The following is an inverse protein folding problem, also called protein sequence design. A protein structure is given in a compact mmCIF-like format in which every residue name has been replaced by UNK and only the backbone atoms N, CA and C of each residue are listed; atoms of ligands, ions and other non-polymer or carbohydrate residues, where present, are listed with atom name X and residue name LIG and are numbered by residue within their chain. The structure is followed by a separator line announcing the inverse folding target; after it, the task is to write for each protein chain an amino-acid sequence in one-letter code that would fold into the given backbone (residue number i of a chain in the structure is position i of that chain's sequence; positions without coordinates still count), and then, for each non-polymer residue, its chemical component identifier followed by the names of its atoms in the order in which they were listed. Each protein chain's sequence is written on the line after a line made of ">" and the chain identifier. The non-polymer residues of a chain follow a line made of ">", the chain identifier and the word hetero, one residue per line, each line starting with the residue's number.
data_IF_902328907209
#
_entry.id   IF_902328907209
#
_cell.length_a   1.000
_cell.length_b   1.000
_cell.length_c   1.000
_cell.angle_alpha   90.00
_cell.angle_beta   90.00
_cell.angle_gamma   90.00
#
_symmetry.space_group_name_H-M   'P 1'
#
loop_
_entity.id
_entity.type
_entity.pdbx_description
1 polymer ?
#
# COMPACT_ATOMS: atom_id res chain seq x y z
N UNK A 1 7.15 36.60 8.34
CA UNK A 1 6.68 36.55 6.69
C UNK A 1 6.33 35.48 6.19
N UNK A 2 4.79 35.52 5.69
CA UNK A 2 4.36 34.73 5.36
C UNK A 2 3.77 34.37 4.01
N UNK A 3 3.66 33.36 3.39
CA UNK A 3 3.34 33.14 1.50
C UNK A 3 2.22 32.14 1.36
N UNK A 4 1.55 32.73 0.61
CA UNK A 4 0.51 31.29 0.66
C UNK A 4 0.28 31.15 -0.94
N UNK A 5 1.08 29.74 -1.46
CA UNK A 5 0.65 29.18 -2.55
C UNK A 5 -0.25 28.76 -3.63
N UNK A 6 -1.34 29.04 -4.25
CA UNK A 6 -2.26 29.13 -4.96
C UNK A 6 -2.79 28.54 -5.62
N UNK A 7 -1.22 28.24 -6.47
CA UNK A 7 -1.10 27.54 -7.80
C UNK A 7 -0.75 26.25 -8.00
N UNK A 8 -0.69 25.30 -6.81
CA UNK A 8 -0.12 24.11 -6.33
C UNK A 8 -1.39 23.41 -6.51
N UNK A 9 -1.03 21.77 -7.21
CA UNK A 9 -1.91 20.69 -8.07
C UNK A 9 -1.71 19.96 -6.97
N UNK A 10 -2.91 19.06 -6.95
CA UNK A 10 -2.68 17.92 -5.89
C UNK A 10 -2.07 16.49 -6.13
N UNK A 11 -1.45 16.32 -5.12
CA UNK A 11 -0.23 15.01 -5.15
C UNK A 11 1.31 15.49 -5.52
N UNK A 12 1.21 17.10 -5.99
CA UNK A 12 2.47 17.18 -6.41
C UNK A 12 3.14 17.56 -4.92
N UNK A 13 4.55 17.37 -5.18
CA UNK A 13 5.95 18.13 -4.33
C UNK A 13 6.14 18.93 -4.75
N UNK A 14 6.35 20.22 -4.02
CA UNK A 14 7.00 21.79 -4.86
C UNK A 14 7.69 21.67 -3.26
N UNK A 15 9.31 22.14 -3.83
CA UNK A 15 10.01 22.96 -3.17
C UNK A 15 9.97 24.73 -3.40
N UNK A 16 10.37 25.18 -2.07
CA UNK A 16 10.99 26.38 -1.89
C UNK A 16 11.55 26.98 -0.92
N UNK A 17 12.45 28.40 -1.31
CA UNK A 17 13.43 28.67 -0.86
C UNK A 17 13.09 29.94 -0.02
N UNK A 18 13.86 30.26 0.78
CA UNK A 18 13.52 32.02 0.94
C UNK A 18 14.95 32.91 0.70
N UNK A 19 14.61 34.16 0.27
CA UNK A 19 15.92 34.91 0.11
C UNK A 19 15.35 35.58 1.17
N UNK A 20 16.30 36.18 1.81
CA UNK A 20 16.55 37.52 2.79
C UNK A 20 17.14 38.62 2.18
N UNK A 21 17.18 39.54 2.42
CA UNK A 21 17.99 40.70 1.54
C UNK A 21 18.14 41.86 2.99
N UNK A 22 19.59 42.27 2.69
CA UNK A 22 19.68 43.35 3.68
C UNK A 22 19.58 44.49 3.15
N UNK A 23 19.81 45.72 4.07
CA UNK A 23 19.89 46.96 3.69
C UNK A 23 20.40 47.45 2.59
N UNK A 24 21.88 46.53 2.49
CA UNK A 24 22.89 46.51 1.57
C UNK A 24 22.76 45.71 0.54
N UNK A 25 21.53 45.13 0.15
CA UNK A 25 21.44 44.12 -0.72
C UNK A 25 21.78 42.70 -0.92
N UNK A 26 22.65 42.25 0.35
CA UNK A 26 23.20 40.99 0.12
C UNK A 26 21.97 40.15 0.20
N UNK A 27 21.98 38.80 -0.21
CA UNK A 27 21.33 38.08 -0.14
C UNK A 27 21.39 36.66 0.30
N UNK A 28 20.84 36.22 1.76
CA UNK A 28 21.06 35.17 2.76
C UNK A 28 19.60 34.01 1.88
N UNK A 29 20.19 32.97 1.59
CA UNK A 29 19.26 32.25 1.02
C UNK A 29 19.18 30.77 2.08
N UNK A 30 17.75 30.49 2.42
CA UNK A 30 17.42 29.31 3.47
C UNK A 30 16.27 28.76 2.51
N UNK A 31 16.67 27.18 3.22
CA UNK A 31 16.07 26.15 2.96
C UNK A 31 17.03 25.08 1.57
N UNK A 32 16.29 24.10 0.79
CA UNK A 32 14.79 24.02 0.93
C UNK A 32 14.07 23.26 1.84
N UNK A 33 12.48 23.71 1.79
CA UNK A 33 11.59 23.04 2.50
C UNK A 33 10.77 22.43 1.32
N UNK A 34 9.96 21.04 1.89
CA UNK A 34 9.45 20.60 1.08
C UNK A 34 8.12 20.41 1.25
N UNK A 35 7.17 20.50 0.43
CA UNK A 35 5.39 19.92 1.11
C UNK A 35 4.73 19.57 -0.27
N UNK A 36 3.96 18.54 -0.16
CA UNK A 36 3.07 17.50 -0.59
C UNK A 36 1.61 18.26 -0.51
N UNK A 37 1.45 18.66 -1.81
CA UNK A 37 0.00 19.35 -1.51
C UNK A 37 -1.08 18.13 -1.61
N UNK A 38 -1.83 17.49 0.08
CA UNK A 38 -3.02 16.80 -0.13
C UNK A 38 -4.12 17.78 0.47
N UNK A 39 -4.98 18.04 -0.15
CA UNK A 39 -6.69 18.66 0.13
C UNK A 39 -7.26 17.88 1.19
N UNK A 40 -7.55 18.47 2.11
CA UNK A 40 -8.08 17.50 3.45
C UNK A 40 -9.41 17.06 2.87
N UNK A 41 -9.51 15.20 3.12
CA UNK A 41 -10.54 14.54 3.23
C UNK A 41 -11.29 14.51 4.02
N UNK A 42 -13.04 14.28 3.32
CA UNK A 42 -14.31 14.48 4.87
C UNK A 42 -13.83 13.11 5.44
N UNK A 43 -13.16 12.17 4.91
CA UNK A 43 -12.96 10.69 5.99
C UNK A 43 -11.23 10.41 6.10
N UNK A 44 -11.15 10.00 7.21
CA UNK A 44 -9.42 9.18 6.86
C UNK A 44 -9.58 7.80 7.69
N UNK A 45 -8.57 7.16 7.38
CA UNK A 45 -8.55 5.64 7.72
C UNK A 45 -8.25 5.38 8.97
N UNK A 46 -9.14 5.00 10.19
CA UNK A 46 -8.96 3.90 11.27
C UNK A 46 -7.50 3.25 11.42
N UNK A 47 -7.61 2.26 10.22
CA UNK A 47 -7.42 1.12 10.58
C UNK A 47 -7.28 0.31 8.93
N UNK A 48 -6.16 -0.49 8.30
CA UNK A 48 -6.30 -1.28 7.39
C UNK A 48 -5.40 -2.48 8.20
N UNK A 49 -6.05 -3.86 7.70
CA UNK A 49 -5.73 -5.02 7.85
C UNK A 49 -5.78 -5.66 6.84
N UNK A 50 -5.02 -6.14 5.85
CA UNK A 50 -4.93 -7.53 5.12
C UNK A 50 -4.27 -8.54 6.05
N UNK A 51 -5.24 -9.20 4.90
CA UNK A 51 -5.14 -11.13 5.20
C UNK A 51 -4.85 -11.74 4.05
N UNK A 52 -3.74 -12.99 4.07
CA UNK A 52 -3.77 -13.58 2.98
C UNK A 52 -4.65 -14.47 2.53
N UNK A 53 -5.34 -14.48 1.04
CA UNK A 53 -5.70 -16.16 0.73
C UNK A 53 -5.43 -16.69 0.91
N UNK A 54 -5.99 -18.04 1.85
CA UNK A 54 -5.34 -19.19 1.80
C UNK A 54 -6.00 -19.91 0.64
N UNK A 55 -5.03 -20.25 -0.75
CA UNK A 55 -5.80 -21.23 -1.40
C UNK A 55 -6.00 -22.70 -0.42
N UNK A 56 -7.16 -23.32 -0.42
CA UNK A 56 -7.84 -24.54 -0.13
C UNK A 56 -7.37 -25.69 -0.78
N UNK A 57 -5.91 -26.16 -1.13
CA UNK A 57 -5.55 -27.07 -1.50
C UNK A 57 -6.14 -28.13 -1.38
N UNK A 58 -7.59 -28.58 -2.56
CA UNK A 58 -7.28 -30.36 -1.91
C UNK A 58 -6.84 -31.25 -2.56
N UNK A 59 -6.24 -32.11 -1.80
CA UNK A 59 -5.15 -32.82 -2.21
C UNK A 59 -5.88 -33.83 -2.84
N UNK A 60 -5.01 -34.19 -4.10
CA UNK A 60 -5.59 -35.80 -4.95
C UNK A 60 -5.31 -36.52 -4.51
N UNK A 61 -4.88 -36.89 -3.48
CA UNK A 61 -4.26 -37.94 -2.79
C UNK A 61 -5.08 -38.76 -2.08
N UNK A 62 -6.12 -37.66 -1.35
CA UNK A 62 -7.36 -38.56 -0.66
C UNK A 62 -8.10 -38.96 -1.70
N UNK A 63 -8.38 -38.75 -2.86
CA UNK A 63 -9.28 -39.25 -3.77
C UNK A 63 -8.60 -40.13 -4.33
N UNK A 64 -7.38 -40.48 -4.07
CA UNK A 64 -6.62 -42.09 -5.15
C UNK A 64 -6.85 -43.08 -3.51
N UNK A 65 -6.46 -43.05 -2.03
CA UNK A 65 -7.17 -43.49 -1.18
C UNK A 65 -7.91 -44.38 -1.32
N UNK A 66 -9.17 -42.92 -0.93
CA UNK A 66 -10.74 -43.87 -1.38
C UNK A 66 -11.32 -44.67 -2.27
N UNK A 67 -10.41 -44.29 -3.72
CA UNK A 67 -10.25 -45.40 -4.82
C UNK A 67 -9.72 -46.33 -4.44
N UNK A 68 -8.72 -46.61 -3.95
CA UNK A 68 -7.99 -47.85 -3.93
C UNK A 68 -8.50 -48.52 -2.77
N UNK A 69 -9.15 -48.22 -1.66
CA UNK A 69 -9.71 -49.06 -0.97
C UNK A 69 -11.18 -49.54 -1.02
N UNK A 70 -11.48 -48.82 -1.95
CA UNK A 70 -12.91 -49.66 -2.35
C UNK A 70 -12.81 -50.42 -3.60
N UNK A 71 -11.22 -49.87 -4.27
CA UNK A 71 -10.94 -51.49 -5.00
C UNK A 71 -11.05 -52.81 -3.99
N UNK A 72 -9.65 -52.85 -3.13
CA UNK A 72 -9.40 -53.53 -2.54
C UNK A 72 -10.42 -54.26 -1.54
N UNK A 73 -11.93 -53.43 -1.39
CA UNK A 73 -12.71 -54.46 -0.31
C UNK A 73 -14.30 -54.77 -1.75
N UNK A 74 -13.98 -54.44 -2.81
CA UNK A 74 -14.32 -55.14 -3.87
C UNK A 74 -13.70 -56.72 -4.06
N UNK A 75 -12.62 -56.61 -3.95
CA UNK A 75 -11.74 -57.77 -4.41
C UNK A 75 -11.78 -58.38 -3.17
N UNK A 76 -11.69 -58.31 -2.16
CA UNK A 76 -11.97 -59.29 -1.16
C UNK A 76 -13.29 -59.72 -0.88
N UNK A 77 -14.43 -59.58 -1.36
CA UNK A 77 -15.70 -59.96 -1.48
C UNK A 77 -16.01 -61.15 -2.38
N UNK A 78 -14.59 -61.19 -3.41
CA UNK A 78 -14.92 -62.24 -4.97
C UNK A 78 -14.00 -63.32 -4.03
N UNK A 79 -13.53 -63.20 -3.02
CA UNK A 79 -13.20 -65.04 -2.61
C UNK A 79 -13.76 -65.04 -1.45
#
# INVERSE_FOLDING_TARGET
>A
YRYDDTDVEIGQTYWYWLDDIDLNGLATRHGPVSATFNPPTAVSLASLKASPATARTFSMAIIGWLGGLFALALWLRKK
#
